data_IF_201893141326
#
_entry.id   IF_201893141326
#
_cell.length_a   1.000
_cell.length_b   1.000
_cell.length_c   1.000
_cell.angle_alpha   90.00
_cell.angle_beta   90.00
_cell.angle_gamma   90.00
#
_symmetry.space_group_name_H-M   'P 1'
#
loop_
_entity.id
_entity.type
_entity.pdbx_description
1 polymer ?
#
# COMPACT_ATOMS: atom_id res chain seq x y z
N UNK A 1 -0.59 38.55 -22.42
CA UNK A 1 -0.92 39.22 -20.64
C UNK A 1 -1.31 37.23 -20.60
N UNK A 2 -2.64 36.98 -20.83
CA UNK A 2 -3.04 35.79 -20.68
C UNK A 2 -2.19 34.79 -19.99
N UNK A 3 -1.08 34.66 -21.47
CA UNK A 3 -0.24 33.52 -20.82
C UNK A 3 0.85 33.27 -20.05
N UNK A 4 0.98 35.22 -19.79
CA UNK A 4 1.84 35.36 -18.16
C UNK A 4 1.12 34.50 -17.24
N UNK A 5 -0.01 35.09 -17.05
CA UNK A 5 -0.71 34.50 -16.04
C UNK A 5 -1.26 33.22 -16.00
N UNK A 6 -1.70 32.85 -16.78
CA UNK A 6 -1.52 31.15 -16.98
C UNK A 6 -0.14 30.29 -16.39
N UNK A 7 0.79 30.67 -16.84
CA UNK A 7 2.36 29.96 -16.65
C UNK A 7 2.62 30.55 -15.02
N UNK A 8 1.90 31.45 -14.64
CA UNK A 8 2.27 31.60 -12.82
C UNK A 8 1.19 31.03 -12.02
N UNK A 9 0.03 30.73 -12.46
CA UNK A 9 -0.69 29.80 -11.88
C UNK A 9 -0.27 28.38 -12.03
N UNK A 10 0.14 27.81 -13.35
CA UNK A 10 0.74 26.90 -13.22
C UNK A 10 1.91 25.96 -11.93
N UNK A 11 3.01 27.74 -12.14
CA UNK A 11 4.21 27.25 -11.34
C UNK A 11 3.85 26.87 -10.10
N UNK A 12 2.36 28.41 -8.92
CA UNK A 12 1.92 28.28 -7.89
C UNK A 12 1.47 26.45 -7.57
N UNK A 13 0.69 26.10 -8.29
CA UNK A 13 -0.21 25.14 -8.59
C UNK A 13 1.08 23.67 -8.72
N UNK A 14 2.22 24.18 -9.38
CA UNK A 14 3.41 23.05 -9.24
C UNK A 14 4.21 22.84 -8.20
N UNK A 15 4.24 24.29 -7.54
CA UNK A 15 5.11 24.41 -6.25
C UNK A 15 4.03 23.90 -4.68
N UNK A 16 2.69 23.90 -4.76
CA UNK A 16 2.01 23.56 -3.65
C UNK A 16 2.00 22.03 -4.05
N UNK A 17 1.77 21.43 -5.11
CA UNK A 17 2.00 19.99 -5.14
C UNK A 17 2.99 18.63 -4.86
N UNK A 18 3.71 19.68 -5.21
CA UNK A 18 5.65 19.48 -4.56
C UNK A 18 5.98 19.04 -3.19
N UNK A 19 4.91 20.43 -2.67
CA UNK A 19 4.86 20.50 -1.19
C UNK A 19 4.00 19.49 -0.41
N UNK A 20 2.91 19.31 -0.74
CA UNK A 20 2.62 18.11 -0.42
C UNK A 20 2.47 16.62 -0.48
N UNK A 21 3.30 16.16 -1.80
CA UNK A 21 4.43 15.26 -2.16
C UNK A 21 5.47 15.34 -0.89
N UNK A 22 6.60 16.58 -0.70
CA UNK A 22 7.22 16.21 0.21
C UNK A 22 6.56 15.87 1.76
N UNK A 23 5.97 16.61 1.67
CA UNK A 23 5.09 16.38 3.24
C UNK A 23 4.31 14.92 3.35
N UNK A 24 3.56 14.05 2.33
CA UNK A 24 3.48 12.69 2.50
C UNK A 24 4.62 11.92 2.22
N UNK A 25 5.88 12.41 2.30
CA UNK A 25 6.93 11.32 1.88
C UNK A 25 7.69 11.56 3.13
N UNK A 26 7.48 12.93 4.13
CA UNK A 26 7.76 13.19 5.63
C UNK A 26 7.62 12.34 6.43
N UNK A 27 6.28 11.58 6.10
CA UNK A 27 5.32 10.58 7.34
C UNK A 27 5.90 9.36 7.11
N UNK A 28 6.94 8.72 6.58
CA UNK A 28 7.30 7.66 6.26
C UNK A 28 6.86 6.66 5.82
N UNK A 29 7.24 5.26 5.22
CA UNK A 29 6.72 4.29 4.37
C UNK A 29 5.18 4.00 4.70
N UNK A 30 4.41 4.36 3.85
CA UNK A 30 2.97 3.86 3.64
C UNK A 30 2.27 2.79 4.04
N UNK A 31 2.66 2.16 5.28
CA UNK A 31 2.36 0.96 5.91
C UNK A 31 1.03 1.02 6.64
N UNK A 32 -0.15 0.25 5.72
CA UNK A 32 -1.51 0.35 6.75
C UNK A 32 -1.62 0.27 8.18
N UNK A 33 -2.23 0.98 8.73
CA UNK A 33 -1.95 0.56 10.57
C UNK A 33 -2.57 -0.54 10.74
N UNK A 34 -3.27 -0.95 9.83
CA UNK A 34 -4.45 -2.05 9.87
C UNK A 34 -3.57 -3.66 10.09
N UNK A 35 -4.09 -4.80 9.75
CA UNK A 35 -3.99 -5.97 9.21
C UNK A 35 -3.67 -5.83 8.17
N UNK A 36 -2.33 -6.50 7.86
CA UNK A 36 -2.14 -6.43 6.25
C UNK A 36 -1.01 -7.73 5.68
N UNK A 37 -1.33 -7.93 4.28
CA UNK A 37 -0.49 -9.33 3.95
C UNK A 37 1.00 -9.10 4.13
N UNK A 38 1.63 -9.87 5.11
CA UNK A 38 3.24 -9.84 4.43
C UNK A 38 3.19 -11.19 3.52
N UNK A 39 4.20 -11.24 2.43
CA UNK A 39 3.95 -12.05 1.33
C UNK A 39 5.72 -12.59 1.63
N UNK A 40 5.86 -14.03 1.49
CA UNK A 40 6.99 -14.22 1.59
C UNK A 40 7.63 -15.37 -0.12
N UNK A 41 8.40 -13.74 -0.48
CA UNK A 41 9.14 -13.79 -1.78
C UNK A 41 9.28 -15.64 -2.09
N UNK A 42 10.15 -16.54 -1.45
CA UNK A 42 10.40 -17.41 -0.95
C UNK A 42 9.29 -18.94 -2.02
N UNK A 43 8.69 -18.71 -0.88
CA UNK A 43 7.51 -19.51 -1.08
C UNK A 43 6.28 -19.05 -2.14
N UNK A 44 6.19 -18.19 -2.07
CA UNK A 44 4.81 -17.48 -3.07
C UNK A 44 5.18 -18.56 -4.66
N UNK A 45 4.26 -18.94 -4.95
CA UNK A 45 4.52 -19.42 -6.62
C UNK A 45 4.10 -18.73 -7.72
N UNK A 46 3.44 -17.28 -7.47
CA UNK A 46 2.56 -16.50 -8.52
C UNK A 46 1.62 -16.97 -9.39
N UNK A 47 0.72 -17.52 -8.14
CA UNK A 47 -0.64 -18.27 -8.90
C UNK A 47 -1.71 -17.07 -8.82
N UNK A 48 -1.41 -15.90 -8.28
CA UNK A 48 -2.21 -14.82 -8.59
C UNK A 48 -3.87 -15.14 -7.96
N UNK A 49 -3.49 -15.91 -6.92
CA UNK A 49 -4.94 -16.31 -6.01
C UNK A 49 -5.75 -15.11 -5.22
N UNK A 50 -4.30 -14.65 -4.89
CA UNK A 50 -4.64 -13.58 -3.61
C UNK A 50 -5.06 -12.20 -4.22
N UNK A 51 -4.73 -11.77 -5.92
CA UNK A 51 -5.19 -10.75 -6.64
C UNK A 51 -6.67 -11.19 -6.48
N UNK A 52 -7.23 -11.70 -7.13
CA UNK A 52 -8.59 -12.43 -7.88
C UNK A 52 -9.06 -12.63 -5.93
N UNK A 53 -9.10 -13.24 -5.18
CA UNK A 53 -9.53 -13.26 -3.64
C UNK A 53 -9.66 -11.44 -3.16
N UNK A 54 -8.89 -10.38 -3.26
CA UNK A 54 -9.06 -9.07 -2.86
C UNK A 54 -10.61 -8.36 -3.06
N UNK A 55 -11.72 -7.61 -2.08
CA UNK A 55 -12.84 -7.53 -2.90
C UNK A 55 -12.51 -5.64 -3.33
N UNK A 56 -11.52 -5.15 -2.50
CA UNK A 56 -11.03 -3.75 -2.75
C UNK A 56 -10.55 -3.61 -4.09
N UNK A 57 -10.29 -4.78 -4.93
CA UNK A 57 -9.69 -4.93 -6.33
C UNK A 57 -8.17 -3.82 -6.46
N UNK A 58 -7.05 -4.39 -7.09
CA UNK A 58 -5.65 -3.88 -7.08
C UNK A 58 -5.07 -3.40 -5.80
N UNK A 59 -4.77 -4.01 -4.95
CA UNK A 59 -4.84 -3.74 -3.78
C UNK A 59 -3.13 -4.43 -3.95
N UNK A 60 -3.15 -5.84 -4.60
CA UNK A 60 -2.40 -6.84 -4.90
C UNK A 60 -1.97 -7.25 -6.45
N UNK A 61 -0.91 -7.09 -6.98
CA UNK A 61 -0.68 -7.59 -8.16
C UNK A 61 0.64 -8.26 -8.04
N UNK A 62 0.92 -9.62 -9.08
CA UNK A 62 1.86 -10.30 -9.20
C UNK A 62 2.74 -9.42 -10.02
N UNK A 63 4.31 -9.18 -9.16
CA UNK A 63 5.13 -8.65 -10.20
C UNK A 63 6.24 -9.36 -10.06
N UNK A 64 6.82 -9.73 -11.18
CA UNK A 64 8.20 -10.79 -11.40
C UNK A 64 7.63 -12.14 -10.79
N UNK A 65 6.33 -12.77 -11.04
CA UNK A 65 5.96 -13.80 -10.52
C UNK A 65 5.61 -13.86 -9.19
N UNK A 66 5.65 -12.80 -8.31
CA UNK A 66 5.74 -12.57 -7.05
C UNK A 66 4.33 -12.24 -6.48
N UNK A 67 3.45 -12.94 -5.98
CA UNK A 67 2.67 -11.70 -5.09
C UNK A 67 3.40 -10.28 -4.49
N UNK A 68 3.10 -9.06 -4.77
CA UNK A 68 3.71 -7.80 -4.24
C UNK A 68 2.28 -6.96 -3.37
N UNK A 69 2.19 -6.15 -2.70
CA UNK A 69 1.01 -5.14 -2.12
C UNK A 69 1.57 -4.24 -3.24
N UNK A 70 0.77 -3.72 -3.72
CA UNK A 70 1.33 -2.49 -4.90
C UNK A 70 0.71 -1.45 -4.24
N UNK A 71 -0.51 -1.34 -3.79
CA UNK A 71 -1.49 -0.57 -3.16
C UNK A 71 -1.86 -0.79 -1.60
N UNK A 72 -1.05 -0.08 -0.62
CA UNK A 72 -1.23 -0.86 0.84
C UNK A 72 -2.34 0.25 1.35
N UNK A 73 -2.57 1.28 1.31
CA UNK A 73 -3.41 2.17 1.70
C UNK A 73 -4.77 1.65 1.01
N UNK A 74 -5.11 1.14 -0.11
CA UNK A 74 -6.28 0.39 -0.16
C UNK A 74 -6.66 -1.17 0.36
N UNK A 75 -5.69 -1.43 1.10
CA UNK A 75 -5.71 -3.15 2.32
C UNK A 75 -6.22 -2.52 3.62
N UNK A 76 -7.74 -2.80 3.22
CA UNK A 76 -8.97 -2.82 4.62
C UNK A 76 -8.09 -3.97 5.64
N UNK A 77 -7.55 -5.36 4.84
CA UNK A 77 -7.35 -6.15 6.01
C UNK A 77 -8.20 -7.27 6.25
N UNK A 78 -9.20 -7.69 4.87
CA UNK A 78 -9.90 -8.71 5.20
C UNK A 78 -9.40 -10.12 5.21
N UNK A 79 -8.00 -10.14 4.93
CA UNK A 79 -7.37 -11.80 5.04
C UNK A 79 -7.74 -12.79 4.36
N UNK A 80 -8.25 -12.26 2.89
CA UNK A 80 -8.87 -13.07 2.12
C UNK A 80 -7.70 -13.97 1.18
N UNK A 81 -6.73 -12.77 0.99
CA UNK A 81 -5.65 -13.11 0.57
C UNK A 81 -4.97 -14.76 0.73
N UNK A 82 -4.68 -14.69 2.75
CA UNK A 82 -4.30 -14.81 3.18
C UNK A 82 -4.38 -16.86 3.07
N UNK A 83 -6.39 -16.65 2.88
CA UNK A 83 -6.91 -17.51 2.78
C UNK A 83 -7.12 -18.48 0.98
N UNK A 84 -6.55 -17.29 0.42
CA UNK A 84 -6.55 -18.08 -0.95
C UNK A 84 -5.00 -18.54 -1.78
N UNK A 85 -4.41 -18.26 -0.85
CA UNK A 85 -3.05 -18.37 -1.18
C UNK A 85 -2.85 -20.18 -0.73
N UNK A 86 -2.44 -21.15 -2.23
CA UNK A 86 -2.66 -22.13 -2.40
C UNK A 86 -1.39 -22.83 -1.74
N UNK A 87 -0.28 -21.87 -1.32
CA UNK A 87 0.85 -22.61 -0.75
C UNK A 87 1.03 -22.25 0.82
N UNK A 88 0.26 -20.94 1.00
CA UNK A 88 0.43 -20.63 2.53
C UNK A 88 1.17 -19.29 2.59
N UNK A 89 1.87 -18.78 1.84
CA UNK A 89 2.89 -17.87 1.75
C UNK A 89 2.38 -16.49 2.10
N UNK A 90 1.27 -15.72 2.43
CA UNK A 90 0.77 -15.24 3.05
C UNK A 90 0.77 -15.31 4.84
N UNK A 91 1.05 -13.74 5.27
CA UNK A 91 1.27 -14.38 6.84
C UNK A 91 0.63 -12.93 6.86
N UNK A 92 -0.69 -12.79 7.76
CA UNK A 92 -1.31 -10.87 7.85
C UNK A 92 -0.30 -11.02 9.42
N UNK A 93 0.11 -9.33 9.23
CA UNK A 93 0.61 -9.16 10.08
C UNK A 93 0.12 -7.90 10.57
N UNK A 94 0.35 -7.23 11.66
CA UNK A 94 -0.50 -5.97 12.44
C UNK A 94 0.39 -5.10 12.36
N UNK A 95 0.36 -4.11 11.89
CA UNK A 95 1.45 -2.65 11.60
C UNK A 95 2.58 -3.07 11.12
N UNK A 96 3.84 -1.95 11.55
CA UNK A 96 5.20 -2.25 10.96
C UNK A 96 6.04 -2.13 12.41
N UNK A 97 6.80 -3.66 12.22
CA UNK A 97 7.83 -3.88 13.52
C UNK A 97 7.98 -2.45 14.51
N UNK A 98 8.11 -1.59 13.67
CA UNK A 98 8.54 -0.39 14.47
C UNK A 98 7.82 0.90 14.79
N UNK A 99 6.39 0.62 14.70
CA UNK A 99 5.92 1.52 15.45
C UNK A 99 4.71 0.49 16.24
N UNK A 100 5.13 0.62 17.79
CA UNK A 100 4.39 -0.14 18.70
C UNK A 100 3.37 0.22 18.64
N UNK A 101 2.12 -0.55 18.19
CA UNK A 101 0.83 0.25 18.58
C UNK A 101 0.56 0.03 20.43
N UNK A 102 0.70 1.41 21.22
CA UNK A 102 0.39 1.24 22.06
C UNK A 102 -1.36 0.29 22.38
N UNK A 103 -1.34 -0.73 22.92
CA UNK A 103 -2.37 -1.49 23.42
C UNK A 103 -2.99 -0.70 24.40
N UNK A 104 -4.41 -0.22 24.59
CA UNK A 104 -5.04 0.78 25.86
C UNK A 104 -5.13 -0.66 26.64
N UNK A 105 -4.76 0.04 27.99
CA UNK A 105 -5.06 -0.89 29.21
C UNK A 105 -6.24 -0.98 29.57
N UNK A 106 -6.78 -1.88 29.62
CA UNK A 106 -8.30 -2.15 30.47
C UNK A 106 -8.26 -2.53 32.11
#
# INVERSE_FOLDING_TARGET
MLTIIWRERERSQSEKATQELMDLQSLGELVPASIHPKIDPIRCIGSGACVYACPEKRVLTVVNGRGVLTNPLGCIGHGACADACPVRAITLVFGTAERGVELPQI
#
